data_IF_169061311099
#
_entry.id   IF_169061311099
#
_cell.length_a   1.000
_cell.length_b   1.000
_cell.length_c   1.000
_cell.angle_alpha   90.00
_cell.angle_beta   90.00
_cell.angle_gamma   90.00
#
_symmetry.space_group_name_H-M   'P 1'
#
loop_
_entity.id
_entity.type
_entity.pdbx_description
1 polymer ?
#
# COMPACT_ATOMS: atom_id res chain seq x y z
N UNK A 1 29.46 7.86 3.96
CA UNK A 1 30.24 7.14 4.41
C UNK A 1 29.81 7.08 5.76
N UNK A 2 28.69 6.28 6.68
CA UNK A 2 29.06 6.81 8.22
C UNK A 2 29.91 5.28 8.72
N UNK A 3 30.95 5.64 9.12
CA UNK A 3 31.72 4.51 10.09
C UNK A 3 30.20 4.11 11.79
N UNK A 4 30.29 2.87 11.37
CA UNK A 4 29.35 2.52 12.41
C UNK A 4 30.76 1.94 13.01
N UNK A 5 31.24 2.43 14.10
CA UNK A 5 32.08 2.15 15.02
C UNK A 5 31.38 0.92 16.58
N UNK A 6 31.56 -0.07 16.62
CA UNK A 6 30.91 -0.79 17.52
C UNK A 6 30.81 -0.58 18.78
N UNK A 7 29.87 0.01 19.66
CA UNK A 7 29.37 0.42 21.00
C UNK A 7 30.18 -0.90 21.64
N UNK A 8 31.14 -1.46 21.93
CA UNK A 8 31.52 -2.31 23.05
C UNK A 8 31.32 -1.22 24.52
N UNK A 9 29.48 -1.56 24.81
CA UNK A 9 29.68 -1.38 26.57
C UNK A 9 30.35 -2.39 27.21
N UNK A 10 31.42 -2.05 27.64
CA UNK A 10 32.37 -2.24 28.62
C UNK A 10 31.50 -2.39 30.07
N UNK A 11 30.89 -3.35 30.53
CA UNK A 11 30.33 -3.09 31.83
C UNK A 11 31.62 -2.92 33.08
N UNK A 12 31.12 -1.76 33.39
CA UNK A 12 31.79 -1.12 34.46
C UNK A 12 31.39 -1.98 36.17
N UNK A 13 32.71 -3.11 35.81
CA UNK A 13 32.43 -4.01 37.04
C UNK A 13 32.53 -2.86 37.87
N UNK A 14 32.14 -2.08 39.01
CA UNK A 14 31.93 -1.62 40.35
C UNK A 14 32.94 -2.48 41.36
N UNK A 15 33.79 -3.20 41.54
CA UNK A 15 34.46 -3.47 42.48
C UNK A 15 36.13 -2.94 42.36
N UNK A 16 35.80 -2.29 43.84
CA UNK A 16 37.03 -1.79 44.70
C UNK A 16 37.66 -0.30 44.11
N UNK A 17 37.15 0.12 44.81
CA UNK A 17 37.62 1.85 44.63
C UNK A 17 38.91 2.07 45.88
N UNK A 18 39.22 1.41 46.47
CA UNK A 18 40.62 1.44 47.68
C UNK A 18 41.33 0.56 47.86
N UNK A 19 42.20 0.36 47.29
CA UNK A 19 43.49 -0.93 47.53
C UNK A 19 43.80 -1.23 48.90
N UNK A 20 43.49 0.40 49.80
CA UNK A 20 43.92 0.01 51.30
C UNK A 20 43.17 0.60 52.06
N UNK A 21 42.66 -0.27 53.10
CA UNK A 21 41.96 -0.23 53.81
C UNK A 21 42.85 0.83 55.38
N UNK A 22 41.55 1.63 56.01
CA UNK A 22 42.07 2.47 56.84
C UNK A 22 42.28 1.48 58.26
N UNK A 23 42.23 0.55 58.30
CA UNK A 23 43.35 -0.19 59.36
C UNK A 23 44.37 -0.18 59.07
N UNK A 24 45.01 -0.24 57.96
CA UNK A 24 46.30 -0.62 58.12
C UNK A 24 46.98 0.63 57.84
N UNK A 25 46.69 2.04 57.17
CA UNK A 25 46.94 3.12 57.39
C UNK A 25 47.26 3.66 58.91
N UNK A 26 46.36 3.34 59.84
CA UNK A 26 46.36 3.47 61.31
C UNK A 26 47.77 2.62 62.10
N UNK A 27 47.95 1.76 60.98
CA UNK A 27 48.82 0.49 61.97
C UNK A 27 50.66 1.22 61.29
N UNK A 28 50.78 1.94 60.24
CA UNK A 28 52.15 2.23 59.97
C UNK A 28 52.97 3.39 60.80
N UNK A 29 54.29 2.97 61.19
CA UNK A 29 55.09 3.83 61.99
C UNK A 29 56.73 3.76 61.27
N UNK A 30 56.65 3.45 60.41
CA UNK A 30 57.80 3.55 59.88
C UNK A 30 57.57 4.50 58.85
N UNK A 31 58.93 4.89 58.39
CA UNK A 31 58.82 6.34 57.09
C UNK A 31 58.97 5.64 55.77
N UNK A 32 59.29 4.52 55.56
CA UNK A 32 59.13 3.86 53.89
C UNK A 32 58.16 2.94 53.96
N UNK A 33 57.07 2.49 54.86
CA UNK A 33 56.24 2.25 54.34
C UNK A 33 55.20 2.82 54.36
N UNK A 34 54.88 4.07 54.86
CA UNK A 34 54.13 5.45 54.53
C UNK A 34 54.15 5.85 53.63
N UNK A 35 55.59 6.08 52.81
CA UNK A 35 56.47 6.45 51.66
C UNK A 35 55.35 5.53 50.24
N UNK A 36 55.40 4.26 50.82
CA UNK A 36 55.07 3.20 49.22
C UNK A 36 53.46 3.22 49.27
N UNK A 37 52.25 3.47 50.40
CA UNK A 37 51.25 3.45 50.49
C UNK A 37 50.84 4.67 49.80
N UNK A 38 51.42 5.89 50.34
CA UNK A 38 51.34 7.40 49.86
C UNK A 38 51.45 7.07 48.29
N UNK A 39 52.90 6.70 47.90
CA UNK A 39 52.50 6.81 46.15
C UNK A 39 51.83 5.28 45.70
N UNK A 40 50.99 4.40 46.11
CA UNK A 40 49.94 3.84 45.72
C UNK A 40 48.70 4.66 45.71
N UNK A 41 48.40 4.96 46.71
CA UNK A 41 47.47 6.29 46.58
C UNK A 41 47.17 7.29 45.63
N UNK A 42 48.52 7.86 45.00
CA UNK A 42 48.90 8.65 44.18
C UNK A 42 48.58 7.88 42.94
N UNK A 43 48.73 6.70 42.95
CA UNK A 43 48.69 6.14 41.59
C UNK A 43 47.42 5.93 41.52
N UNK A 44 46.65 5.20 41.93
CA UNK A 44 45.30 4.94 42.04
C UNK A 44 44.21 6.30 41.86
N UNK A 45 44.73 7.29 42.42
CA UNK A 45 43.95 8.46 42.32
C UNK A 45 44.51 9.10 40.92
N UNK A 46 45.27 9.04 40.28
CA UNK A 46 45.79 8.90 38.73
C UNK A 46 44.64 7.89 37.79
N UNK A 47 44.76 7.28 38.27
CA UNK A 47 43.92 6.29 37.59
C UNK A 47 42.55 6.41 37.73
N UNK A 48 41.67 6.75 38.71
CA UNK A 48 40.79 7.47 39.15
C UNK A 48 40.32 8.69 38.23
N UNK A 49 41.03 9.76 38.13
CA UNK A 49 40.81 10.95 37.47
C UNK A 49 40.75 10.79 36.09
N UNK A 50 41.77 9.57 35.17
CA UNK A 50 41.91 9.58 33.89
C UNK A 50 40.62 8.90 33.78
N UNK A 51 39.89 7.78 34.56
CA UNK A 51 38.52 7.44 34.10
C UNK A 51 37.31 8.18 33.99
N UNK A 52 37.51 9.38 35.41
CA UNK A 52 36.58 10.16 35.13
C UNK A 52 36.86 11.02 33.99
N UNK A 53 37.86 11.46 33.46
CA UNK A 53 37.97 12.34 32.08
C UNK A 53 37.26 11.88 30.95
N UNK A 54 37.85 10.16 30.47
CA UNK A 54 37.03 9.36 30.29
C UNK A 54 35.48 9.57 29.61
N UNK A 55 34.70 9.33 31.15
CA UNK A 55 33.32 9.11 31.16
C UNK A 55 32.82 10.79 30.98
N UNK A 56 33.56 11.72 31.48
CA UNK A 56 33.33 13.20 31.09
C UNK A 56 33.46 13.34 29.48
N UNK A 57 34.31 13.01 29.05
CA UNK A 57 34.50 13.02 27.32
C UNK A 57 33.52 12.20 26.91
N UNK A 58 33.05 11.27 26.74
CA UNK A 58 32.21 10.48 26.76
C UNK A 58 30.55 11.35 26.73
N UNK A 59 30.19 11.84 27.89
CA UNK A 59 29.05 12.61 28.12
C UNK A 59 28.86 13.39 27.11
N UNK A 60 29.68 14.15 26.83
CA UNK A 60 29.67 15.19 25.98
C UNK A 60 29.41 15.02 24.30
N UNK A 61 29.64 13.27 23.81
CA UNK A 61 29.34 12.96 22.84
C UNK A 61 28.32 12.32 22.71
N UNK A 62 27.57 12.00 23.37
CA UNK A 62 26.31 11.39 24.12
C UNK A 62 25.37 12.76 23.54
N UNK A 63 25.79 13.45 24.55
CA UNK A 63 25.11 14.97 24.46
C UNK A 63 24.71 15.32 23.06
N UNK A 64 25.84 15.29 22.16
CA UNK A 64 25.62 15.88 21.00
C UNK A 64 24.87 14.94 20.09
N UNK A 65 25.04 13.38 20.02
CA UNK A 65 24.02 12.31 19.44
C UNK A 65 22.48 12.60 19.85
N UNK A 66 22.47 12.99 20.94
CA UNK A 66 20.99 13.10 21.72
C UNK A 66 20.15 14.15 21.21
N UNK A 67 21.28 15.41 21.10
CA UNK A 67 20.49 16.77 20.44
C UNK A 67 20.53 17.10 18.65
N UNK A 68 21.87 15.67 18.00
CA UNK A 68 20.95 15.54 17.17
C UNK A 68 19.98 15.18 16.72
N UNK A 69 19.11 13.87 17.43
CA UNK A 69 18.02 13.36 17.45
C UNK A 69 16.65 13.82 17.40
N UNK A 70 16.90 14.90 18.38
CA UNK A 70 15.70 15.39 19.37
C UNK A 70 15.70 16.62 17.71
N UNK A 71 16.40 16.93 16.83
CA UNK A 71 16.00 18.26 15.73
C UNK A 71 15.75 17.47 14.37
N UNK A 72 15.90 16.24 14.44
CA UNK A 72 15.41 14.93 13.65
C UNK A 72 13.63 14.88 14.19
N UNK A 73 13.78 14.90 15.37
CA UNK A 73 12.34 14.33 15.34
C UNK A 73 10.77 15.16 14.57
N UNK A 74 11.19 17.04 14.67
CA UNK A 74 10.13 17.61 13.88
C UNK A 74 10.23 16.99 12.34
N UNK A 75 11.14 17.07 11.91
CA UNK A 75 10.81 16.31 10.41
C UNK A 75 10.36 15.00 9.95
N UNK A 76 10.22 13.98 10.74
CA UNK A 76 9.74 12.80 10.30
C UNK A 76 8.42 13.21 11.13
N UNK A 77 7.91 14.06 12.20
CA UNK A 77 6.67 14.04 12.02
C UNK A 77 6.14 14.92 11.03
N UNK A 78 6.57 15.62 10.21
CA UNK A 78 6.12 16.45 9.02
C UNK A 78 5.82 15.40 7.61
N UNK A 79 6.95 14.64 7.73
CA UNK A 79 7.02 13.03 6.69
C UNK A 79 5.69 12.39 7.08
N UNK A 80 5.44 12.38 7.78
CA UNK A 80 4.41 11.45 8.74
C UNK A 80 2.92 12.28 8.42
N UNK A 81 2.64 13.74 8.71
CA UNK A 81 1.91 14.32 8.09
C UNK A 81 1.68 14.34 6.82
N UNK A 82 2.82 14.55 5.80
CA UNK A 82 2.62 14.55 4.40
C UNK A 82 2.25 12.95 4.05
N UNK A 83 2.68 12.09 4.42
CA UNK A 83 2.45 10.90 4.25
C UNK A 83 0.96 10.70 4.52
N UNK A 84 0.48 11.14 5.42
CA UNK A 84 -1.02 10.87 5.76
C UNK A 84 -1.93 11.78 4.64
N UNK A 85 -1.70 12.78 4.70
CA UNK A 85 -2.20 13.46 3.86
C UNK A 85 -2.51 13.27 2.19
N UNK A 86 -1.10 12.55 2.13
CA UNK A 86 -0.75 11.80 0.37
C UNK A 86 -1.98 10.31 0.55
N UNK A 87 -1.87 9.75 1.37
CA UNK A 87 -2.71 8.67 1.64
C UNK A 87 -4.46 8.92 1.67
N UNK A 88 -4.87 9.89 2.18
CA UNK A 88 -6.11 10.80 2.38
C UNK A 88 -6.88 10.85 0.84
N UNK A 89 -5.78 11.87 -0.12
CA UNK A 89 -5.67 12.20 -1.24
C UNK A 89 -5.59 11.06 -2.63
N UNK A 90 -5.12 9.53 -2.22
CA UNK A 90 -5.03 8.75 -2.53
C UNK A 90 -6.51 7.40 -2.82
N UNK A 91 -6.72 8.31 -1.54
CA UNK A 91 -8.15 7.16 -1.51
C UNK A 91 -9.21 8.03 -1.88
N UNK A 92 -9.26 9.19 -2.09
CA UNK A 92 -9.68 10.32 -2.56
C UNK A 92 -10.61 9.93 -3.69
N UNK A 93 -9.42 10.14 -4.74
CA UNK A 93 -9.26 9.40 -6.04
C UNK A 93 -9.45 8.45 -6.51
N UNK A 94 -8.97 7.29 -5.58
CA UNK A 94 -9.39 6.22 -5.88
C UNK A 94 -11.17 6.03 -5.61
N UNK A 95 -11.70 6.72 -5.03
CA UNK A 95 -13.36 6.85 -4.39
C UNK A 95 -13.43 7.28 -5.84
N UNK A 96 -13.22 8.31 -6.07
CA UNK A 96 -13.99 9.02 -7.32
C UNK A 96 -13.62 8.31 -8.69
N UNK A 97 -12.90 7.76 -9.06
CA UNK A 97 -12.50 6.81 -10.22
C UNK A 97 -13.62 5.82 -10.38
N UNK A 98 -13.84 4.94 -9.00
CA UNK A 98 -14.52 4.00 -8.87
C UNK A 98 -16.01 4.55 -9.09
N UNK A 99 -16.04 5.84 -8.50
CA UNK A 99 -17.41 6.10 -9.02
C UNK A 99 -17.77 6.44 -10.24
N UNK A 100 -16.77 6.99 -11.03
CA UNK A 100 -16.86 7.95 -12.42
C UNK A 100 -17.04 6.36 -13.25
N UNK A 101 -16.07 4.90 -12.94
CA UNK A 101 -15.80 4.08 -13.72
C UNK A 101 -17.19 3.16 -13.79
N UNK A 102 -17.94 3.34 -12.47
CA UNK A 102 -19.64 2.45 -12.57
C UNK A 102 -20.34 3.56 -12.51
N UNK A 103 -20.59 5.08 -12.96
CA UNK A 103 -21.47 5.70 -14.11
C UNK A 103 -21.57 4.90 -15.84
N UNK A 104 -19.88 4.76 -16.16
CA UNK A 104 -19.47 4.29 -17.08
C UNK A 104 -20.11 3.44 -17.56
N UNK A 105 -19.77 1.90 -16.73
CA UNK A 105 -20.12 0.80 -16.71
C UNK A 105 -22.01 0.97 -17.14
N UNK A 106 -22.60 1.72 -16.28
CA UNK A 106 -24.05 1.82 -16.00
C UNK A 106 -24.40 2.24 -17.66
N UNK A 107 -23.53 3.05 -18.27
CA UNK A 107 -24.37 4.22 -19.23
C UNK A 107 -24.05 2.63 -20.27
N UNK A 108 -22.85 1.92 -20.60
CA UNK A 108 -22.54 1.06 -21.33
C UNK A 108 -23.71 0.29 -21.03
N UNK A 109 -24.28 -0.21 -20.36
CA UNK A 109 -25.05 -1.38 -20.15
C UNK A 109 -26.72 -1.26 -20.74
N UNK A 110 -26.73 0.57 -20.43
CA UNK A 110 -28.01 1.39 -21.06
C UNK A 110 -28.08 1.61 -22.57
N UNK A 111 -26.52 2.00 -23.25
CA UNK A 111 -26.10 1.88 -24.83
C UNK A 111 -26.27 0.68 -25.36
N UNK A 112 -25.94 -0.81 -24.78
CA UNK A 112 -26.40 -1.60 -25.64
C UNK A 112 -27.60 -2.30 -25.21
N UNK A 113 -28.27 -1.73 -24.33
CA UNK A 113 -29.94 -2.29 -24.59
C UNK A 113 -30.59 -1.26 -25.66
N UNK A 114 -29.88 -0.15 -25.64
CA UNK A 114 -30.66 0.70 -26.70
C UNK A 114 -30.40 0.25 -28.20
N UNK A 115 -28.97 -0.26 -28.21
CA UNK A 115 -28.95 -1.28 -29.67
C UNK A 115 -29.55 -2.17 -30.11
N UNK A 116 -29.86 -2.73 -28.87
CA UNK A 116 -30.63 -4.06 -29.14
C UNK A 116 -32.25 -3.76 -29.05
N UNK A 117 -32.51 -2.67 -28.73
CA UNK A 117 -34.27 -2.09 -29.07
C UNK A 117 -33.74 -1.66 -30.93
N UNK A 118 -32.84 -0.50 -30.91
CA UNK A 118 -32.99 -0.42 -32.35
C UNK A 118 -32.70 -1.04 -33.09
N UNK A 119 -31.92 -2.04 -33.26
CA UNK A 119 -31.78 -3.87 -33.71
C UNK A 119 -33.16 -4.62 -34.30
N UNK A 120 -34.00 -4.47 -33.04
CA UNK A 120 -35.20 -5.20 -32.73
C UNK A 120 -36.10 -4.33 -33.99
N UNK A 121 -36.17 -2.90 -33.80
CA UNK A 121 -36.93 -2.30 -34.26
C UNK A 121 -36.66 -1.96 -35.80
N UNK A 122 -35.17 -2.40 -36.19
CA UNK A 122 -34.78 -2.19 -37.93
C UNK A 122 -35.45 -3.44 -38.17
N UNK A 123 -35.50 -4.48 -37.35
CA UNK A 123 -36.09 -6.19 -38.05
C UNK A 123 -37.73 -6.01 -38.47
N UNK A 124 -37.86 -5.09 -36.88
CA UNK A 124 -39.71 -5.17 -37.39
C UNK A 124 -39.93 -4.29 -38.57
N UNK A 125 -39.18 -3.15 -39.26
CA UNK A 125 -39.73 -2.37 -40.16
C UNK A 125 -39.00 -3.25 -41.22
N UNK A 126 -37.89 -4.17 -41.18
CA UNK A 126 -37.78 -4.97 -42.20
C UNK A 126 -39.38 -5.93 -42.79
N UNK A 127 -39.74 -6.07 -41.69
CA UNK A 127 -40.92 -7.35 -41.81
C UNK A 127 -42.11 -6.74 -42.44
N UNK A 128 -42.35 -5.18 -42.06
CA UNK A 128 -43.21 -4.56 -42.48
C UNK A 128 -43.17 -4.28 -43.89
N UNK A 129 -42.05 -3.45 -44.45
CA UNK A 129 -41.99 -3.46 -46.01
C UNK A 129 -41.91 -4.85 -46.45
N UNK A 130 -41.47 -5.85 -46.23
CA UNK A 130 -41.60 -7.21 -46.63
C UNK A 130 -43.49 -7.56 -46.89
N UNK A 131 -44.19 -7.28 -45.99
CA UNK A 131 -45.62 -7.68 -46.36
C UNK A 131 -46.20 -6.22 -47.01
N UNK A 132 -46.07 -4.93 -46.83
CA UNK A 132 -46.41 -3.73 -47.90
C UNK A 132 -46.03 -3.93 -48.78
N UNK A 133 -44.86 -4.69 -49.08
CA UNK A 133 -44.22 -5.02 -50.45
C UNK A 133 -45.19 -5.94 -51.29
N UNK A 134 -45.46 -6.95 -50.52
CA UNK A 134 -46.28 -8.29 -51.03
C UNK A 134 -47.88 -7.84 -51.59
N UNK A 135 -48.27 -6.90 -50.73
CA UNK A 135 -49.87 -6.48 -50.88
C UNK A 135 -49.49 -5.66 -51.78
N UNK A 136 -48.89 -4.48 -52.31
CA UNK A 136 -48.69 -3.59 -53.31
C UNK A 136 -48.62 -4.32 -54.63
N UNK A 137 -47.78 -5.52 -54.12
CA UNK A 137 -47.52 -6.44 -55.82
C UNK A 137 -48.31 -7.01 -56.01
N UNK A 138 -49.50 -7.72 -55.07
CA UNK A 138 -50.38 -8.50 -55.50
C UNK A 138 -51.94 -7.61 -56.04
N UNK A 139 -51.57 -6.46 -55.36
CA UNK A 139 -52.73 -5.59 -56.25
C UNK A 139 -52.32 -5.06 -57.36
N UNK A 140 -50.98 -4.72 -57.75
CA UNK A 140 -50.71 -4.52 -59.13
C UNK A 140 -51.04 -5.82 -60.10
N UNK A 141 -50.92 -7.18 -59.42
CA UNK A 141 -50.66 -8.68 -60.53
C UNK A 141 -49.37 -8.95 -60.22
N UNK A 142 -48.25 -8.28 -60.23
CA UNK A 142 -46.66 -8.30 -60.28
C UNK A 142 -46.51 -9.68 -59.18
N UNK A 143 -46.97 -10.89 -59.85
CA UNK A 143 -46.68 -12.24 -59.09
C UNK A 143 -44.94 -12.37 -58.59
N UNK A 144 -44.18 -11.54 -59.34
CA UNK A 144 -42.38 -12.37 -59.63
C UNK A 144 -42.30 -11.22 -58.29
N UNK A 145 -42.49 -10.21 -58.13
CA UNK A 145 -42.41 -8.88 -57.22
C UNK A 145 -42.76 -9.54 -55.92
N UNK A 146 -43.93 -10.22 -55.47
CA UNK A 146 -44.39 -10.74 -54.39
C UNK A 146 -43.67 -11.69 -53.91
N UNK A 147 -43.35 -12.65 -54.93
CA UNK A 147 -42.49 -13.73 -54.67
C UNK A 147 -41.24 -13.15 -54.03
N UNK A 148 -40.52 -12.32 -54.71
CA UNK A 148 -38.95 -11.73 -54.69
C UNK A 148 -39.18 -11.45 -53.14
N UNK A 149 -40.16 -10.29 -52.27
CA UNK A 149 -40.92 -10.11 -51.20
C UNK A 149 -40.99 -11.12 -50.29
N UNK A 150 -41.41 -12.44 -50.79
CA UNK A 150 -42.02 -13.26 -49.71
C UNK A 150 -40.22 -14.36 -49.46
N UNK A 151 -39.48 -14.21 -50.32
CA UNK A 151 -38.38 -14.43 -50.52
C UNK A 151 -37.40 -13.99 -49.55
N UNK A 152 -37.19 -12.86 -49.09
CA UNK A 152 -36.62 -11.80 -48.79
C UNK A 152 -37.50 -11.90 -46.93
N UNK A 153 -38.48 -11.91 -46.68
CA UNK A 153 -39.18 -12.47 -45.11
C UNK A 153 -38.66 -13.56 -45.08
N UNK A 154 -38.61 -14.56 -45.78
CA UNK A 154 -38.54 -15.80 -44.99
C UNK A 154 -36.62 -16.43 -44.73
N UNK A 155 -35.51 -15.60 -45.81
CA UNK A 155 -34.53 -15.25 -44.72
C UNK A 155 -34.48 -14.21 -43.57
N UNK A 156 -35.17 -13.72 -43.56
CA UNK A 156 -35.80 -12.76 -42.56
C UNK A 156 -35.06 -13.40 -41.09
N UNK A 157 -36.23 -14.17 -41.39
CA UNK A 157 -36.88 -14.98 -40.38
C UNK A 157 -35.50 -16.61 -39.66
N UNK A 158 -34.77 -16.80 -40.79
CA UNK A 158 -33.90 -17.36 -39.94
C UNK A 158 -32.78 -17.11 -39.69
N UNK A 159 -32.40 -15.65 -39.80
CA UNK A 159 -31.38 -15.03 -38.93
C UNK A 159 -31.83 -14.24 -37.67
N UNK A 160 -33.30 -14.16 -37.03
CA UNK A 160 -33.89 -14.39 -35.95
C UNK A 160 -33.48 -15.82 -35.11
N UNK A 161 -33.71 -16.40 -36.10
CA UNK A 161 -33.63 -17.95 -34.77
C UNK A 161 -32.05 -17.56 -34.48
N UNK A 162 -31.38 -18.15 -35.61
CA UNK A 162 -29.47 -17.83 -34.84
C UNK A 162 -29.20 -16.86 -34.08
N UNK A 163 -29.75 -15.77 -34.36
CA UNK A 163 -29.74 -14.32 -33.51
C UNK A 163 -29.89 -14.98 -31.47
N UNK A 164 -31.16 -15.61 -31.30
CA UNK A 164 -31.37 -15.91 -29.98
C UNK A 164 -30.61 -17.26 -29.55
N UNK A 165 -29.92 -17.93 -30.76
CA UNK A 165 -28.81 -19.01 -30.23
C UNK A 165 -27.49 -18.53 -29.66
N UNK A 166 -27.28 -17.33 -30.39
CA UNK A 166 -25.74 -16.69 -30.33
C UNK A 166 -26.12 -15.94 -28.53
N UNK A 167 -26.94 -15.51 -28.43
CA UNK A 167 -27.17 -14.96 -26.63
C UNK A 167 -26.29 -15.42 -25.84
N UNK A 168 -26.60 -16.61 -25.51
CA UNK A 168 -25.90 -17.53 -24.36
C UNK A 168 -24.55 -17.84 -24.39
N UNK A 169 -23.71 -17.08 -25.47
CA UNK A 169 -21.97 -17.55 -25.20
C UNK A 169 -21.19 -16.37 -25.38
N UNK A 170 -21.70 -14.87 -25.25
CA UNK A 170 -20.74 -13.86 -25.05
C UNK A 170 -20.71 -13.41 -23.81
N UNK A 171 -21.23 -13.92 -22.54
CA UNK A 171 -20.82 -13.22 -21.08
C UNK A 171 -19.40 -14.14 -20.73
N UNK A 172 -18.86 -14.49 -21.05
CA UNK A 172 -17.55 -15.74 -20.27
C UNK A 172 -16.53 -14.74 -20.47
N UNK A 173 -16.27 -13.23 -20.85
CA UNK A 173 -15.06 -12.99 -20.90
C UNK A 173 -14.82 -11.64 -19.66
N UNK A 174 -15.63 -11.46 -18.63
CA UNK A 174 -15.10 -10.03 -17.98
C UNK A 174 -15.20 -10.27 -16.59
N UNK A 175 -15.22 -11.74 -15.87
CA UNK A 175 -15.25 -11.81 -14.59
C UNK A 175 -14.26 -12.60 -14.17
N UNK A 176 -13.14 -13.27 -14.28
CA UNK A 176 -11.54 -13.97 -14.36
C UNK A 176 -10.33 -12.47 -14.35
N UNK A 177 -10.66 -11.87 -13.48
CA UNK A 177 -9.28 -11.06 -13.01
C UNK A 177 -9.51 -10.06 -11.51
N UNK A 178 -10.07 -11.07 -11.08
CA UNK A 178 -9.52 -10.55 -9.32
C UNK A 178 -9.56 -11.38 -8.27
N UNK A 179 -9.52 -12.67 -8.78
CA UNK A 179 -8.92 -13.68 -7.55
C UNK A 179 -6.92 -13.27 -7.15
N UNK A 180 -6.60 -12.02 -6.09
CA UNK A 180 -5.62 -12.19 -5.46
C UNK A 180 -5.83 -12.49 -4.28
N UNK A 181 -5.60 -13.66 -3.73
CA UNK A 181 -5.06 -13.85 -2.71
C UNK A 181 -3.54 -13.85 -2.31
N UNK A 182 -3.48 -13.50 -0.84
CA UNK A 182 -1.76 -13.59 -0.44
C UNK A 182 -1.18 -12.53 -1.08
N UNK A 183 -0.65 -11.33 0.05
CA UNK A 183 -0.20 -10.56 0.81
C UNK A 183 -0.05 -9.12 1.24
N UNK A 184 -0.86 -9.05 2.24
CA UNK A 184 -1.15 -7.69 3.49
C UNK A 184 -0.83 -8.36 4.55
N UNK A 185 0.13 -8.98 5.49
CA UNK A 185 0.09 -9.11 6.93
C UNK A 185 -0.27 -7.59 7.81
N UNK A 186 -1.01 -7.28 7.88
CA UNK A 186 -1.29 -5.93 8.32
C UNK A 186 -2.12 -6.75 10.59
N UNK A 187 -1.27 -6.98 11.10
CA UNK A 187 -1.25 -6.88 12.61
C UNK A 187 -2.86 -6.63 13.29
N UNK A 188 -3.29 -7.36 13.90
CA UNK A 188 -3.61 -7.15 15.05
C UNK A 188 -4.07 -6.06 15.26
N UNK A 189 -5.21 -5.41 15.73
CA UNK A 189 -6.11 -4.21 16.34
C UNK A 189 -7.15 -4.67 16.82
N UNK A 190 -6.40 -5.13 18.09
CA UNK A 190 -7.74 -5.66 19.43
C UNK A 190 -8.88 -4.86 19.32
N UNK A 191 -9.97 -6.41 19.61
CA UNK A 191 -11.22 -5.77 20.16
C UNK A 191 -11.13 -5.36 21.50
N UNK A 192 -12.03 -4.61 21.71
CA UNK A 192 -12.10 -4.64 23.48
C UNK A 192 -12.40 -2.61 23.78
N UNK A 193 -13.58 -2.24 24.50
CA UNK A 193 -15.23 -2.58 24.89
C UNK A 193 -16.06 -1.75 23.94
#
# INVERSE_FOLDING_TARGET
MADISPLAAKRCNSSSLCSVSMDTISSLTELEDLEKVYQQLCEEEKGVEAELDRLVGQEASIHKKMQALQRMGPSLQLIGSDASQLSGMITFTCSLAENVSRKVRQLDLAKTRLYNVIQRADDILDLKFCTDGVQTALRNEDYEQAAAHIHRYLSLDQSVIELRGFSKSSLCWVFTSRALPDLVNISAVRLVP
#
